data_IF_103019359198
#
_entry.id   IF_103019359198
#
_cell.length_a   1.000
_cell.length_b   1.000
_cell.length_c   1.000
_cell.angle_alpha   90.00
_cell.angle_beta   90.00
_cell.angle_gamma   90.00
#
_symmetry.space_group_name_H-M   'P 1'
#
loop_
_entity.id
_entity.type
_entity.pdbx_description
1 polymer ?
#
# COMPACT_ATOMS: atom_id res chain seq x y z
N UNK A 1 43.22 -34.56 -0.15
CA UNK A 1 42.73 -33.80 0.63
C UNK A 1 41.67 -32.86 -0.14
N UNK A 2 40.13 -33.68 -0.77
CA UNK A 2 39.10 -32.72 -1.09
C UNK A 2 38.68 -31.81 -0.32
N UNK A 3 38.67 -30.81 -1.16
CA UNK A 3 38.21 -29.63 -1.30
C UNK A 3 37.09 -29.26 -1.59
N UNK A 4 36.19 -28.68 -0.21
CA UNK A 4 34.63 -28.36 0.00
C UNK A 4 33.95 -27.97 -1.56
N UNK A 5 32.81 -28.36 -1.24
CA UNK A 5 31.46 -28.09 -2.51
C UNK A 5 31.36 -26.29 -1.92
N UNK A 6 31.60 -25.91 -1.44
CA UNK A 6 31.20 -24.30 -1.33
C UNK A 6 32.08 -23.63 -1.85
N UNK A 7 33.34 -23.94 -2.49
CA UNK A 7 34.46 -23.28 -3.54
C UNK A 7 33.58 -23.11 -5.06
N UNK A 8 32.81 -23.55 -5.32
CA UNK A 8 32.37 -23.71 -6.93
C UNK A 8 31.11 -22.73 -7.39
N UNK A 9 30.52 -21.95 -6.67
CA UNK A 9 29.22 -21.15 -7.40
C UNK A 9 29.65 -19.61 -7.59
N UNK A 10 31.07 -18.86 -7.20
CA UNK A 10 31.12 -17.58 -7.07
C UNK A 10 32.63 -17.89 -8.32
N UNK A 11 32.84 -18.61 -9.62
CA UNK A 11 34.05 -18.59 -10.21
C UNK A 11 33.24 -19.09 -11.39
N UNK A 12 32.37 -18.09 -12.27
CA UNK A 12 32.34 -17.86 -13.94
C UNK A 12 31.83 -17.22 -14.80
N UNK A 13 31.98 -15.80 -13.82
CA UNK A 13 32.44 -14.85 -15.00
C UNK A 13 33.27 -13.73 -14.66
N UNK A 14 34.41 -14.27 -14.67
CA UNK A 14 35.64 -13.67 -15.19
C UNK A 14 36.29 -13.91 -16.16
N UNK A 15 36.19 -14.12 -17.22
CA UNK A 15 36.89 -13.65 -18.87
C UNK A 15 36.28 -13.19 -19.45
N UNK A 16 36.92 -11.63 -20.13
CA UNK A 16 36.73 -10.97 -21.01
C UNK A 16 34.87 -10.40 -21.10
N UNK A 17 34.50 -9.61 -20.52
CA UNK A 17 33.88 -8.63 -21.10
C UNK A 17 34.43 -7.30 -21.74
N UNK A 18 34.85 -7.36 -23.24
CA UNK A 18 35.81 -6.33 -23.93
C UNK A 18 35.35 -5.13 -23.69
N UNK A 19 36.49 -4.71 -23.14
CA UNK A 19 36.88 -3.28 -23.28
C UNK A 19 36.38 -1.95 -24.01
N UNK A 20 36.39 -0.76 -23.62
CA UNK A 20 36.07 0.10 -24.64
C UNK A 20 37.66 0.12 -25.07
N UNK A 21 37.76 0.25 -27.09
CA UNK A 21 36.25 0.85 -27.74
C UNK A 21 35.41 -0.81 -28.58
N UNK A 22 36.07 -1.19 -27.95
CA UNK A 22 35.11 -3.01 -28.37
C UNK A 22 33.44 -3.11 -27.60
N UNK A 23 33.38 -2.48 -26.46
CA UNK A 23 32.19 -2.39 -25.93
C UNK A 23 31.57 -1.13 -25.90
N UNK A 24 30.83 -0.49 -26.13
CA UNK A 24 30.27 1.06 -26.48
C UNK A 24 28.73 0.75 -25.67
N UNK A 25 28.02 0.70 -24.65
CA UNK A 25 26.63 1.18 -24.56
C UNK A 25 25.87 1.98 -24.94
N UNK A 26 26.68 3.22 -25.16
CA UNK A 26 25.98 4.00 -25.79
C UNK A 26 25.04 4.00 -27.40
N UNK A 27 25.85 2.43 -27.94
CA UNK A 27 25.56 1.95 -29.30
C UNK A 27 23.54 1.48 -28.89
N UNK A 28 23.18 1.34 -27.92
CA UNK A 28 21.95 0.56 -27.95
C UNK A 28 21.32 1.92 -27.15
N UNK A 29 22.01 3.32 -26.82
CA UNK A 29 21.44 4.49 -26.55
C UNK A 29 20.86 5.41 -27.56
N UNK A 30 21.47 5.28 -28.68
CA UNK A 30 21.82 6.27 -30.04
C UNK A 30 20.30 6.52 -30.42
N UNK A 31 19.44 5.90 -30.42
CA UNK A 31 18.02 6.09 -30.98
C UNK A 31 16.49 6.52 -29.65
N UNK A 32 15.59 6.96 -29.91
CA UNK A 32 14.08 6.45 -28.95
C UNK A 32 13.79 4.59 -29.66
N UNK A 33 14.30 4.83 -31.15
CA UNK A 33 13.84 2.98 -31.56
C UNK A 33 14.49 2.28 -30.58
N UNK A 34 15.94 2.52 -30.65
CA UNK A 34 16.50 1.83 -30.05
C UNK A 34 16.63 1.46 -28.41
N UNK A 35 16.09 2.68 -27.88
CA UNK A 35 15.96 2.43 -26.07
C UNK A 35 14.93 1.48 -26.17
N UNK A 36 13.52 2.13 -27.07
CA UNK A 36 12.60 1.42 -26.85
C UNK A 36 12.75 0.09 -26.98
N UNK A 37 13.20 -0.49 -28.09
CA UNK A 37 13.20 -2.21 -28.41
C UNK A 37 14.22 -2.79 -27.27
N UNK A 38 14.99 -2.31 -26.69
CA UNK A 38 15.84 -3.03 -25.31
C UNK A 38 15.55 -2.75 -23.99
N UNK A 39 14.12 -1.97 -23.70
CA UNK A 39 13.98 -1.07 -22.73
C UNK A 39 13.34 -2.66 -21.73
N UNK A 40 14.02 -2.59 -20.37
CA UNK A 40 13.88 -3.70 -19.45
C UNK A 40 12.47 -3.79 -18.99
N UNK A 41 11.83 -2.19 -18.27
CA UNK A 41 10.51 -2.27 -18.23
C UNK A 41 9.85 -1.61 -18.14
N UNK A 42 8.70 -1.84 -18.53
CA UNK A 42 7.22 -1.40 -18.78
C UNK A 42 6.45 -0.85 -17.75
N UNK A 43 5.49 0.20 -18.18
CA UNK A 43 4.43 0.26 -17.00
C UNK A 43 3.33 0.80 -17.71
N UNK A 44 2.31 -0.07 -17.43
CA UNK A 44 0.94 0.29 -17.93
C UNK A 44 -0.41 0.50 -16.91
N UNK A 45 -1.11 1.02 -17.62
CA UNK A 45 -2.83 1.21 -16.45
C UNK A 45 -2.75 0.22 -15.72
N UNK A 46 -2.90 -0.79 -16.12
CA UNK A 46 -2.78 -2.32 -15.26
C UNK A 46 -2.28 -2.51 -13.81
N UNK A 47 -1.14 -1.88 -14.05
CA UNK A 47 0.23 -1.68 -12.86
C UNK A 47 -0.42 -0.98 -11.76
N UNK A 48 -0.98 -0.45 -11.86
CA UNK A 48 -1.92 1.08 -10.71
C UNK A 48 -3.08 0.28 -9.63
N UNK A 49 -2.81 0.96 -8.65
CA UNK A 49 -4.17 0.70 -7.90
C UNK A 49 -4.68 2.34 -7.65
N UNK A 50 -5.78 2.55 -7.46
CA UNK A 50 -6.19 4.23 -7.52
C UNK A 50 -6.43 4.21 -6.09
N UNK A 51 -5.85 4.61 -4.90
CA UNK A 51 -6.73 5.40 -4.05
C UNK A 51 -7.68 5.98 -3.58
N UNK A 52 -8.86 5.75 -2.59
CA UNK A 52 -10.25 6.35 -2.67
C UNK A 52 -10.49 7.22 -1.57
N UNK A 53 -10.93 8.49 -1.32
CA UNK A 53 -11.10 8.88 0.40
C UNK A 53 -12.61 8.78 0.34
N UNK A 54 -13.23 8.46 1.36
CA UNK A 54 -14.47 8.32 1.39
C UNK A 54 -15.21 9.01 2.43
N UNK A 55 -16.33 9.82 2.52
CA UNK A 55 -16.77 10.22 3.62
C UNK A 55 -18.07 10.45 3.40
N UNK A 56 -18.72 10.74 4.51
CA UNK A 56 -20.16 10.55 4.83
C UNK A 56 -20.84 12.03 3.90
N UNK A 57 -22.07 12.11 4.14
CA UNK A 57 -23.21 13.22 3.07
C UNK A 57 -23.04 12.66 2.05
N UNK A 58 -23.73 14.26 0.97
CA UNK A 58 -24.17 13.43 -0.55
C UNK A 58 -23.82 14.70 -1.24
N UNK A 59 -23.40 14.47 -2.37
CA UNK A 59 -22.47 15.60 -3.36
C UNK A 59 -20.97 16.05 -2.84
N UNK A 60 -20.37 15.73 -2.27
CA UNK A 60 -18.88 16.22 -1.45
C UNK A 60 -17.82 15.80 -2.23
N UNK A 61 -17.10 16.65 -2.91
CA UNK A 61 -16.18 16.32 -3.59
C UNK A 61 -15.03 17.33 -3.34
N UNK A 62 -14.01 17.41 -1.97
CA UNK A 62 -13.40 18.12 -1.39
C UNK A 62 -12.19 17.83 -1.85
N UNK A 63 -11.00 18.98 -2.42
CA UNK A 63 -9.92 18.82 -2.13
C UNK A 63 -9.25 18.79 -1.44
N UNK A 64 -7.85 17.63 -1.43
CA UNK A 64 -7.05 17.44 -0.20
C UNK A 64 -5.68 18.72 -0.43
N UNK A 65 -5.96 19.87 0.58
CA UNK A 65 -4.90 20.90 0.14
C UNK A 65 -3.29 20.37 0.31
N UNK A 66 -2.92 19.73 0.59
CA UNK A 66 -1.63 19.06 1.03
C UNK A 66 -1.18 18.17 -0.25
N UNK A 67 -2.56 17.91 -1.18
CA UNK A 67 -2.65 16.40 -1.65
C UNK A 67 -3.33 16.97 -3.41
N UNK A 68 -2.85 18.31 -3.65
CA UNK A 68 -3.74 19.18 -4.65
C UNK A 68 -4.03 18.14 -5.95
N UNK A 69 -5.07 18.02 -6.62
CA UNK A 69 -5.37 16.79 -7.40
C UNK A 69 -6.59 15.59 -6.86
N UNK A 70 -6.06 15.41 -5.52
CA UNK A 70 -6.85 14.61 -4.64
C UNK A 70 -7.98 15.17 -3.57
N UNK A 71 -8.89 14.12 -3.75
CA UNK A 71 -10.32 14.43 -2.99
C UNK A 71 -10.95 13.20 -2.28
N UNK A 72 -11.92 14.30 -1.38
CA UNK A 72 -12.32 12.89 -0.33
C UNK A 72 -13.64 13.30 -1.08
N UNK A 73 -14.24 12.14 -1.24
CA UNK A 73 -15.94 11.99 -1.85
C UNK A 73 -16.67 11.55 -1.33
N UNK A 74 -17.86 12.10 -1.47
CA UNK A 74 -19.26 10.91 -0.79
C UNK A 74 -19.58 9.68 -1.56
N UNK A 75 -20.31 8.99 -0.67
CA UNK A 75 -20.37 7.82 -1.91
C UNK A 75 -21.22 7.81 -3.00
N UNK A 76 -22.23 8.97 -3.05
CA UNK A 76 -23.03 9.24 -4.32
C UNK A 76 -21.77 9.67 -5.05
N UNK A 77 -20.63 10.27 -5.31
CA UNK A 77 -19.45 11.03 -5.99
C UNK A 77 -19.24 9.79 -6.58
N UNK A 78 -19.09 8.13 -5.84
CA UNK A 78 -18.03 7.06 -6.65
C UNK A 78 -18.77 6.73 -7.41
N UNK A 79 -20.24 6.21 -8.09
CA UNK A 79 -20.24 5.72 -9.58
C UNK A 79 -19.12 6.45 -10.91
N UNK A 80 -19.37 8.05 -10.73
CA UNK A 80 -18.66 8.60 -11.93
C UNK A 80 -17.20 8.75 -11.43
N UNK A 81 -16.93 8.48 -10.43
CA UNK A 81 -15.24 8.25 -10.41
C UNK A 81 -14.99 6.66 -10.69
N UNK A 82 -15.77 5.66 -10.29
CA UNK A 82 -15.27 4.44 -10.98
C UNK A 82 -15.38 4.32 -12.10
N UNK A 83 -16.68 4.62 -13.23
CA UNK A 83 -16.20 5.21 -14.35
C UNK A 83 -15.06 5.97 -15.22
N UNK A 84 -14.38 7.01 -14.97
CA UNK A 84 -13.56 7.41 -15.14
C UNK A 84 -12.25 6.33 -14.98
N UNK A 85 -12.28 5.48 -13.23
CA UNK A 85 -10.78 4.70 -13.44
C UNK A 85 -11.32 3.73 -14.60
N UNK A 86 -12.34 3.42 -14.35
CA UNK A 86 -12.19 1.81 -15.37
C UNK A 86 -11.53 2.60 -16.99
N UNK A 87 -12.23 3.70 -17.19
CA UNK A 87 -12.66 3.94 -18.46
C UNK A 87 -10.77 4.41 -18.49
N UNK A 88 -10.03 4.71 -17.80
CA UNK A 88 -8.29 4.66 -18.35
C UNK A 88 -7.54 3.34 -17.80
N UNK A 89 -8.44 2.32 -17.39
CA UNK A 89 -7.71 0.75 -17.81
C UNK A 89 -7.10 0.58 -16.41
N UNK A 90 -7.62 1.01 -15.38
CA UNK A 90 -7.40 0.72 -13.85
C UNK A 90 -7.85 -0.45 -13.23
N UNK A 91 -7.40 -1.28 -12.99
CA UNK A 91 -8.21 -2.53 -12.65
C UNK A 91 -8.45 -2.71 -10.79
N UNK A 92 -8.47 -1.95 -10.16
CA UNK A 92 -8.60 -1.74 -9.22
C UNK A 92 -8.23 -0.55 -7.73
N UNK A 93 -9.31 -0.06 -7.14
CA UNK A 93 -8.92 1.11 -6.26
C UNK A 93 -8.84 0.58 -4.63
N UNK A 94 -8.36 1.10 -3.91
CA UNK A 94 -8.02 0.96 -2.37
C UNK A 94 -8.59 2.45 -1.98
N UNK A 95 -9.74 1.61 -0.78
CA UNK A 95 -10.87 2.32 0.55
C UNK A 95 -9.83 2.63 1.17
N UNK A 96 -10.15 4.28 1.81
CA UNK A 96 -9.45 5.02 2.93
C UNK A 96 -10.55 5.71 3.46
N UNK A 97 -11.65 5.10 4.35
CA UNK A 97 -12.76 5.53 5.34
C UNK A 97 -12.72 7.03 6.00
N UNK A 98 -13.48 8.00 6.56
CA UNK A 98 -13.34 8.85 7.26
C UNK A 98 -14.34 9.06 8.19
N UNK A 99 -14.20 8.40 9.31
CA UNK A 99 -15.92 8.34 9.52
C UNK A 99 -16.95 9.59 9.83
N UNK A 100 -17.93 8.97 10.53
CA UNK A 100 -19.08 10.31 10.89
C UNK A 100 -18.13 10.92 12.02
N UNK A 101 -17.80 9.61 13.01
CA UNK A 101 -17.39 10.16 14.74
C UNK A 101 -16.01 9.08 14.70
N UNK A 102 -15.03 9.37 15.41
CA UNK A 102 -14.19 8.80 16.41
C UNK A 102 -13.94 8.31 17.20
N UNK A 103 -14.03 7.24 17.73
CA UNK A 103 -13.76 6.89 19.34
C UNK A 103 -12.51 6.00 19.81
N UNK A 104 -12.19 5.17 21.14
CA UNK A 104 -11.02 4.49 21.44
C UNK A 104 -10.95 3.54 20.44
N UNK A 105 -11.99 3.00 19.76
CA UNK A 105 -11.70 1.19 19.39
C UNK A 105 -12.37 1.47 17.61
N UNK A 106 -12.63 2.88 17.18
CA UNK A 106 -12.76 2.68 15.73
C UNK A 106 -14.10 2.16 15.21
N UNK A 107 -14.94 2.03 16.45
CA UNK A 107 -16.10 1.00 15.69
C UNK A 107 -16.72 1.12 14.57
N UNK A 108 -16.86 1.92 14.01
CA UNK A 108 -17.46 3.01 12.11
C UNK A 108 -16.69 1.85 11.57
N UNK A 109 -15.25 1.38 11.92
CA UNK A 109 -14.73 0.58 10.72
C UNK A 109 -14.71 -0.98 10.26
N UNK A 110 -15.66 -1.51 11.78
CA UNK A 110 -16.76 -2.83 11.76
C UNK A 110 -17.81 -2.76 11.25
N UNK A 111 -18.54 -1.57 11.47
CA UNK A 111 -20.03 -0.90 11.40
C UNK A 111 -20.53 -2.17 10.12
N UNK A 112 -21.42 -2.78 10.31
CA UNK A 112 -22.14 -2.57 9.10
C UNK A 112 -22.71 -1.79 8.13
N UNK A 113 -23.15 -0.59 7.82
CA UNK A 113 -23.45 0.07 7.50
C UNK A 113 -22.04 1.51 7.98
N UNK A 114 -21.47 1.30 8.16
CA UNK A 114 -20.15 1.78 7.97
C UNK A 114 -19.43 2.59 6.78
N UNK A 115 -18.67 3.77 6.86
CA UNK A 115 -18.37 4.50 5.65
C UNK A 115 -17.90 3.46 4.38
N UNK A 116 -16.62 2.68 4.81
CA UNK A 116 -16.04 1.69 3.65
C UNK A 116 -17.23 0.90 3.18
N UNK A 117 -17.97 0.11 3.98
CA UNK A 117 -19.05 -0.55 3.64
C UNK A 117 -20.14 -0.19 2.83
N UNK A 118 -20.40 1.00 2.88
CA UNK A 118 -21.27 1.62 2.12
C UNK A 118 -20.70 2.33 0.37
N UNK A 119 -19.09 2.53 0.60
CA UNK A 119 -18.67 2.89 -0.45
C UNK A 119 -18.48 1.45 -1.41
N UNK A 120 -18.04 0.52 -0.74
CA UNK A 120 -17.57 -0.74 -1.33
C UNK A 120 -19.14 -1.38 -2.46
N UNK A 121 -20.60 -1.03 -1.71
CA UNK A 121 -21.74 -1.76 -2.03
C UNK A 121 -22.24 -0.56 -3.07
N UNK A 122 -21.87 0.25 -3.08
CA UNK A 122 -22.05 1.67 -4.04
C UNK A 122 -21.30 1.42 -5.53
N UNK A 123 -19.27 1.36 -4.93
CA UNK A 123 -18.43 0.62 -6.10
C UNK A 123 -18.95 -0.27 -6.97
N UNK A 124 -19.17 -1.57 -6.59
CA UNK A 124 -19.78 -2.85 -6.92
C UNK A 124 -21.14 -2.26 -7.49
N UNK A 125 -21.87 -1.99 -7.46
CA UNK A 125 -23.02 -1.61 -7.84
C UNK A 125 -22.63 -0.91 -9.47
N UNK A 126 -21.93 0.26 -9.33
CA UNK A 126 -21.58 0.92 -10.19
C UNK A 126 -20.74 0.42 -11.28
N UNK A 127 -19.26 -0.44 -10.71
CA UNK A 127 -18.09 -0.92 -11.62
C UNK A 127 -17.89 -2.42 -11.43
N UNK A 128 -18.77 -3.24 -11.65
CA UNK A 128 -18.91 -5.12 -10.85
C UNK A 128 -17.46 -5.78 -11.26
N UNK A 129 -16.70 -5.04 -12.19
CA UNK A 129 -15.35 -5.56 -12.87
C UNK A 129 -14.00 -5.42 -12.13
N UNK A 130 -14.64 -4.22 -11.34
CA UNK A 130 -13.44 -3.31 -10.28
C UNK A 130 -12.98 -3.96 -9.69
N UNK A 131 -11.89 -4.29 -9.01
CA UNK A 131 -11.20 -4.46 -8.07
C UNK A 131 -11.26 -3.78 -6.81
N UNK A 132 -12.29 -3.77 -5.08
CA UNK A 132 -11.50 -3.12 -4.38
C UNK A 132 -11.26 -3.72 -3.82
N UNK A 133 -10.28 -3.13 -2.80
CA UNK A 133 -9.84 -3.72 -2.09
C UNK A 133 -9.91 -2.37 -0.78
N UNK A 134 -9.68 -2.94 0.51
CA UNK A 134 -9.74 -2.01 1.34
C UNK A 134 -8.37 -1.90 2.71
N UNK A 135 -8.37 -0.94 2.92
CA UNK A 135 -7.32 -0.69 4.45
C UNK A 135 -7.78 -1.26 5.54
N UNK A 136 -6.84 -1.83 6.17
CA UNK A 136 -7.42 -2.74 7.59
C UNK A 136 -6.39 -1.84 8.57
N UNK A 137 -6.66 -0.81 8.79
CA UNK A 137 -6.68 0.20 10.13
C UNK A 137 -6.92 0.97 10.97
N UNK A 138 -7.13 1.71 12.53
CA UNK A 138 -7.95 2.22 13.11
C UNK A 138 -7.59 3.59 13.21
N UNK A 139 -6.23 3.74 12.34
CA UNK A 139 -5.95 5.55 13.01
C UNK A 139 -6.87 6.55 12.15
N UNK A 140 -7.38 5.86 11.27
CA UNK A 140 -8.31 7.41 10.30
C UNK A 140 -9.96 6.61 11.20
N UNK A 141 -10.30 5.93 12.05
CA UNK A 141 -11.14 5.44 13.09
C UNK A 141 -11.38 5.84 14.37
N UNK A 142 -9.83 6.26 15.24
CA UNK A 142 -9.66 6.21 16.37
C UNK A 142 -9.51 7.59 16.92
N UNK A 143 -10.67 7.75 18.24
CA UNK A 143 -9.81 9.45 18.30
C UNK A 143 -8.62 9.89 18.95
N UNK A 144 -7.68 9.06 18.97
CA UNK A 144 -6.50 8.88 19.28
C UNK A 144 -5.32 9.04 18.18
N UNK A 145 -5.95 8.60 16.86
CA UNK A 145 -5.29 8.64 15.91
C UNK A 145 -4.02 7.14 15.39
N UNK A 146 -3.57 6.16 16.41
CA UNK A 146 -2.88 5.50 16.40
C UNK A 146 -3.78 4.06 15.77
N UNK A 147 -2.90 3.17 15.82
CA UNK A 147 -3.26 2.11 14.32
C UNK A 147 -3.91 0.72 15.39
N UNK A 148 -4.07 0.98 16.82
CA UNK A 148 -4.41 0.04 17.32
C UNK A 148 -5.21 0.70 18.26
N UNK A 149 -5.95 -0.59 20.21
CA UNK A 149 -6.50 0.03 21.26
C UNK A 149 -5.21 0.08 21.94
N UNK A 150 -5.74 1.74 22.82
CA UNK A 150 -4.62 1.84 23.85
C UNK A 150 -5.01 1.99 25.26
N UNK A 151 -3.59 1.32 26.02
CA UNK A 151 -3.58 1.42 27.40
C UNK A 151 -2.46 1.70 27.59
N UNK A 152 -2.83 2.54 28.97
CA UNK A 152 -1.35 3.53 29.04
C UNK A 152 -0.60 4.37 28.25
N UNK A 153 -0.55 4.71 27.09
CA UNK A 153 -0.66 5.36 26.30
C UNK A 153 0.65 4.61 25.53
N UNK A 154 0.07 3.35 25.41
CA UNK A 154 1.00 2.18 24.42
C UNK A 154 -0.31 1.64 23.36
N UNK A 155 0.02 1.28 22.00
CA UNK A 155 -0.61 0.67 21.35
C UNK A 155 -0.77 -0.89 21.64
N UNK A 156 -1.67 -1.85 22.26
CA UNK A 156 -1.64 -2.81 23.02
C UNK A 156 -1.89 -3.74 21.20
N UNK A 157 -0.38 -4.59 20.94
CA UNK A 157 -0.99 -5.85 19.64
C UNK A 157 -2.18 -6.88 19.90
N UNK A 158 -2.15 -7.56 20.68
CA UNK A 158 -3.16 -8.79 20.86
C UNK A 158 -4.60 -8.18 20.70
N UNK A 159 -4.90 -7.40 21.46
CA UNK A 159 -6.11 -6.83 21.46
C UNK A 159 -6.74 -6.09 19.99
N UNK A 160 -5.65 -4.93 19.36
CA UNK A 160 -5.35 -4.86 18.20
C UNK A 160 -6.00 -5.83 16.82
N UNK A 161 -5.58 -7.04 17.33
CA UNK A 161 -5.64 -8.27 16.24
C UNK A 161 -7.09 -8.38 16.10
N UNK A 162 -8.17 -8.22 17.47
CA UNK A 162 -9.54 -9.18 17.53
C UNK A 162 -9.98 -7.82 16.44
N UNK A 163 -9.88 -6.15 16.65
CA UNK A 163 -11.06 -5.66 16.03
C UNK A 163 -10.30 -5.43 14.51
N UNK A 164 -9.11 -5.39 14.24
CA UNK A 164 -8.56 -5.50 12.61
C UNK A 164 -9.29 -6.91 11.92
N UNK A 165 -9.53 -8.30 12.53
CA UNK A 165 -9.84 -9.19 12.43
C UNK A 165 -11.79 -8.91 12.01
N UNK A 166 -12.15 -8.33 12.56
CA UNK A 166 -14.06 -7.60 12.92
C UNK A 166 -13.98 -6.97 11.54
N UNK A 167 -13.00 -6.05 11.41
CA UNK A 167 -12.89 -5.01 10.42
C UNK A 167 -12.80 -5.58 8.88
N UNK A 168 -11.71 -6.66 9.02
CA UNK A 168 -12.04 -7.36 7.91
C UNK A 168 -12.67 -8.31 7.33
N UNK A 169 -13.25 -8.82 8.18
CA UNK A 169 -14.51 -9.67 8.00
C UNK A 169 -15.62 -8.95 7.28
N UNK A 170 -16.11 -7.82 8.28
CA UNK A 170 -16.90 -6.40 7.84
C UNK A 170 -16.80 -6.05 6.24
N UNK A 171 -15.77 -5.74 5.58
CA UNK A 171 -15.15 -5.51 4.69
C UNK A 171 -15.61 -6.76 3.99
N UNK A 172 -15.44 -7.85 3.83
CA UNK A 172 -15.44 -8.92 3.08
C UNK A 172 -16.89 -9.01 2.71
N UNK A 173 -17.61 -8.82 3.74
CA UNK A 173 -19.01 -8.83 3.89
C UNK A 173 -19.87 -7.99 3.05
N UNK A 174 -19.13 -7.07 3.01
CA UNK A 174 -19.83 -5.95 2.08
C UNK A 174 -19.74 -5.96 0.51
N UNK A 175 -18.63 -6.84 0.08
CA UNK A 175 -17.91 -6.72 -0.94
C UNK A 175 -16.65 -6.55 -1.60
N UNK A 176 -15.91 -6.83 -0.54
CA UNK A 176 -14.40 -6.23 -0.88
C UNK A 176 -14.12 -7.70 -1.76
N UNK A 177 -12.92 -7.08 -2.93
CA UNK A 177 -12.29 -8.32 -3.23
C UNK A 177 -11.21 -8.71 -2.31
N UNK A 178 -10.60 -7.60 -1.95
CA UNK A 178 -9.09 -8.31 -1.17
C UNK A 178 -8.82 -7.12 0.21
N UNK A 179 -8.30 -7.32 1.45
CA UNK A 179 -8.28 -6.67 2.57
C UNK A 179 -6.81 -6.54 2.61
N UNK A 180 -6.51 -5.30 3.30
CA UNK A 180 -4.90 -4.40 3.23
C UNK A 180 -4.48 -4.18 4.37
N UNK A 181 -4.00 -5.14 5.36
CA UNK A 181 -3.77 -4.73 6.77
C UNK A 181 -2.40 -3.80 6.69
N UNK A 182 -2.77 -2.73 7.00
CA UNK A 182 -1.72 -1.35 7.02
C UNK A 182 -1.41 -0.96 8.73
N UNK A 183 -2.11 -1.82 10.18
CA UNK A 183 -1.79 -1.61 11.11
C UNK A 183 -0.29 -1.64 11.69
N UNK A 184 0.34 -2.50 10.75
CA UNK A 184 1.78 -3.25 11.64
C UNK A 184 1.51 -3.63 13.15
N UNK A 185 0.53 -4.70 13.11
CA UNK A 185 0.48 -5.05 14.36
C UNK A 185 1.12 -6.41 14.28
N UNK A 186 2.29 -7.36 15.14
CA UNK A 186 2.57 -8.62 14.76
C UNK A 186 1.52 -9.59 14.70
N UNK A 187 1.58 -10.37 14.01
CA UNK A 187 0.34 -11.73 14.07
C UNK A 187 -0.95 -11.30 13.07
N UNK A 188 -0.90 -9.75 12.59
CA UNK A 188 -2.20 -9.63 12.13
C UNK A 188 -2.50 -9.89 10.95
N UNK A 189 -1.24 -11.02 10.00
CA UNK A 189 -1.41 -11.52 8.94
C UNK A 189 -2.70 -12.89 9.07
N UNK A 190 -2.05 -13.32 10.40
CA UNK A 190 -2.57 -14.64 10.50
C UNK A 190 -3.80 -14.77 11.30
N UNK A 191 -4.21 -13.30 11.93
CA UNK A 191 -5.41 -12.95 12.88
C UNK A 191 -6.34 -12.57 12.00
N UNK A 192 -6.35 -11.74 10.48
CA UNK A 192 -7.22 -11.50 9.59
C UNK A 192 -7.61 -12.71 8.70
N UNK A 193 -7.03 -13.44 8.32
CA UNK A 193 -7.33 -15.17 7.67
C UNK A 193 -7.54 -16.06 8.49
N UNK A 194 -7.38 -16.01 9.68
CA UNK A 194 -8.38 -16.88 10.81
C UNK A 194 -9.48 -16.53 10.85
N UNK A 195 -9.69 -15.10 10.76
CA UNK A 195 -11.28 -14.56 10.72
C UNK A 195 -12.19 -14.45 9.85
N UNK A 196 -11.36 -14.54 8.96
CA UNK A 196 -12.29 -14.28 7.41
C UNK A 196 -12.28 -15.75 7.29
N UNK A 197 -11.92 -16.93 7.18
CA UNK A 197 -11.74 -18.52 6.89
C UNK A 197 -12.79 -18.76 8.16
N UNK A 198 -13.15 -18.44 9.26
CA UNK A 198 -14.50 -18.54 10.53
C UNK A 198 -15.51 -18.07 10.07
N UNK A 199 -15.49 -17.07 9.19
CA UNK A 199 -16.43 -16.03 8.78
C UNK A 199 -17.01 -16.60 7.14
N UNK A 200 -16.33 -17.53 6.72
CA UNK A 200 -16.78 -18.30 5.47
C UNK A 200 -15.76 -17.69 4.41
N UNK A 201 -14.95 -16.73 4.43
CA UNK A 201 -14.43 -15.49 3.46
C UNK A 201 -13.07 -16.03 3.16
N UNK A 202 -12.54 -17.41 2.95
CA UNK A 202 -11.83 -18.11 2.67
C UNK A 202 -10.81 -17.77 1.38
N UNK A 203 -11.63 -17.59 0.52
CA UNK A 203 -11.08 -17.09 -0.72
C UNK A 203 -10.72 -15.21 -0.81
N UNK A 204 -11.16 -14.74 0.19
CA UNK A 204 -10.55 -13.05 -0.26
C UNK A 204 -9.12 -13.18 0.60
N UNK A 205 -7.92 -12.24 -0.51
CA UNK A 205 -7.27 -12.48 -0.43
C UNK A 205 -6.83 -11.26 0.49
N UNK A 206 -4.99 -11.41 1.38
CA UNK A 206 -4.75 -10.33 2.14
C UNK A 206 -3.61 -9.49 1.07
N UNK A 207 -3.29 -8.60 1.10
CA UNK A 207 -2.38 -7.56 0.58
C UNK A 207 -1.75 -7.12 2.08
N UNK A 208 -0.54 -7.82 2.55
CA UNK A 208 -0.02 -7.59 3.85
C UNK A 208 0.77 -5.91 3.73
N UNK A 209 0.44 -5.05 3.95
CA UNK A 209 1.64 -4.09 4.60
C UNK A 209 3.02 -4.41 5.07
N UNK A 210 3.86 -5.45 4.68
CA UNK A 210 4.67 -6.45 5.46
C UNK A 210 5.70 -5.60 5.83
N UNK A 211 6.43 -4.74 4.95
CA UNK A 211 7.58 -3.70 5.26
C UNK A 211 6.76 -2.02 5.54
N UNK A 212 6.37 -1.98 6.20
CA UNK A 212 5.92 -0.52 6.81
C UNK A 212 6.86 0.58 7.61
N UNK A 213 7.44 1.26 7.34
CA UNK A 213 8.22 2.38 8.18
C UNK A 213 7.83 3.34 8.56
N UNK A 214 8.12 3.89 9.94
CA UNK A 214 8.00 4.95 10.67
C UNK A 214 8.14 6.39 9.63
N UNK A 215 7.90 6.80 9.01
CA UNK A 215 8.19 7.50 8.10
C UNK A 215 7.70 9.10 8.06
N UNK A 216 8.61 10.22 7.76
CA UNK A 216 7.89 11.27 7.21
C UNK A 216 7.30 11.90 6.33
N UNK A 217 7.39 10.48 5.32
CA UNK A 217 6.40 11.36 4.20
C UNK A 217 5.07 10.78 4.14
N UNK A 218 4.43 10.36 5.17
CA UNK A 218 3.18 10.61 5.50
C UNK A 218 1.73 11.41 5.81
N UNK A 219 2.66 12.93 6.38
CA UNK A 219 2.22 14.37 6.51
C UNK A 219 1.07 14.23 5.27
N UNK A 220 1.20 14.34 4.07
CA UNK A 220 0.02 14.78 3.87
C UNK A 220 -1.39 13.45 3.95
N UNK A 221 -0.93 12.52 3.68
CA UNK A 221 -2.18 11.60 4.03
C UNK A 221 -2.85 11.68 5.48
N UNK A 222 -2.30 12.06 6.40
CA UNK A 222 -2.46 12.55 7.63
C UNK A 222 -3.49 12.90 7.99
N UNK A 223 -3.46 14.11 6.82
CA UNK A 223 -4.33 15.55 6.38
C UNK A 223 -5.55 15.03 5.67
N UNK A 224 -5.44 14.21 4.88
CA UNK A 224 -6.27 13.65 3.97
C UNK A 224 -7.21 13.03 4.65
N UNK A 225 -6.62 11.86 5.99
CA UNK A 225 -7.32 10.85 6.66
C UNK A 225 -7.91 11.50 8.09
N UNK A 226 -7.28 12.83 8.33
CA UNK A 226 -7.57 13.43 9.14
C UNK A 226 -7.26 12.44 10.70
N UNK A 227 -5.95 11.99 10.39
CA UNK A 227 -5.38 10.84 11.49
C UNK A 227 -3.68 11.08 11.76
N UNK A 228 -4.06 12.53 12.32
CA UNK A 228 -2.43 12.44 13.24
C UNK A 228 -2.61 11.94 14.52
N UNK A 229 -1.34 11.02 14.86
CA UNK A 229 -1.16 10.53 16.59
C UNK A 229 -1.27 11.16 17.37
N UNK A 230 -2.31 11.86 18.38
CA UNK A 230 -2.77 12.67 19.68
C UNK A 230 -1.84 12.91 20.49
N UNK A 231 -0.52 11.30 20.02
CA UNK A 231 0.46 11.32 21.61
C UNK A 231 1.78 10.63 20.62
N UNK A 232 3.05 10.45 21.11
CA UNK A 232 4.45 10.03 20.46
C UNK A 232 4.60 9.95 19.21
N UNK A 233 4.10 9.10 18.42
CA UNK A 233 4.29 8.63 17.27
C UNK A 233 4.14 7.07 16.78
N UNK A 234 4.46 6.71 15.76
CA UNK A 234 3.65 5.37 15.47
C UNK A 234 5.99 4.26 15.77
N UNK A 235 6.53 4.58 15.96
CA UNK A 235 7.61 3.84 16.02
C UNK A 235 7.91 2.92 16.62
N UNK A 236 6.84 2.89 17.75
CA UNK A 236 6.63 0.95 18.57
C UNK A 236 6.15 -0.02 17.41
N UNK A 237 5.66 0.41 16.71
CA UNK A 237 5.09 -0.65 15.93
C UNK A 237 5.77 -0.72 14.21
N UNK A 238 5.18 0.55 13.05
CA UNK A 238 6.09 0.81 12.53
C UNK A 238 7.58 1.10 12.45
N UNK A 239 8.17 -0.03 11.37
CA UNK A 239 9.79 0.04 11.36
C UNK A 239 10.77 0.91 11.07
N UNK A 240 11.47 1.19 11.58
CA UNK A 240 12.75 1.89 11.50
C UNK A 240 13.61 1.89 10.39
N UNK A 241 13.36 2.77 9.81
CA UNK A 241 13.66 3.67 8.53
C UNK A 241 15.72 2.89 8.11
N UNK A 242 16.09 3.03 9.09
CA UNK A 242 17.78 2.57 8.81
C UNK A 242 17.66 0.90 8.81
N UNK A 243 16.72 0.08 8.86
CA UNK A 243 16.44 -1.27 8.92
C UNK A 243 16.30 -1.66 7.80
N UNK A 244 16.95 -2.31 6.94
CA UNK A 244 16.80 -3.22 6.05
C UNK A 244 16.71 -4.84 6.24
N UNK A 245 17.29 -5.56 7.24
CA UNK A 245 17.56 -6.97 7.81
C UNK A 245 16.01 -7.53 8.15
N UNK A 246 15.67 -6.55 8.71
CA UNK A 246 13.94 -6.98 9.39
C UNK A 246 13.10 -6.39 8.86
N UNK A 247 13.08 -5.91 7.49
CA UNK A 247 12.06 -6.11 6.64
C UNK A 247 11.77 -7.54 5.91
N UNK A 248 13.08 -8.01 5.39
CA UNK A 248 12.96 -9.13 5.19
C UNK A 248 12.59 -9.99 6.40
N UNK A 249 12.48 -9.80 7.35
CA UNK A 249 12.33 -10.83 8.54
C UNK A 249 10.40 -10.82 8.43
N UNK A 250 10.58 -9.35 8.53
CA UNK A 250 8.52 -8.97 8.32
C UNK A 250 7.90 -10.00 7.17
N UNK A 251 8.78 -9.54 6.02
CA UNK A 251 7.68 -9.94 4.91
C UNK A 251 8.21 -11.65 5.20
N UNK A 252 8.93 -12.45 5.77
CA UNK A 252 9.21 -13.57 5.72
C UNK A 252 7.77 -14.03 7.16
N UNK A 253 7.24 -13.68 7.44
CA UNK A 253 6.10 -13.51 8.86
C UNK A 253 5.02 -13.34 8.11
N UNK A 254 5.04 -12.51 7.57
CA UNK A 254 3.60 -12.20 6.86
C UNK A 254 3.26 -13.35 5.51
N UNK A 255 4.20 -13.93 4.71
CA UNK A 255 4.35 -15.03 4.11
C UNK A 255 3.97 -15.77 4.68
N UNK A 256 4.28 -16.14 5.58
CA UNK A 256 3.95 -17.39 6.05
C UNK A 256 2.73 -17.93 7.42
N UNK A 257 2.20 -16.55 7.61
CA UNK A 257 1.09 -15.84 7.97
C UNK A 257 -0.42 -16.27 6.99
N UNK A 258 0.33 -15.90 5.32
CA UNK A 258 -0.86 -16.41 4.70
C UNK A 258 -1.03 -14.95 3.72
N UNK A 259 -0.26 -14.19 3.90
CA UNK A 259 -0.63 -13.17 2.89
C UNK A 259 -0.50 -13.74 1.71
N UNK A 260 -1.23 -13.02 0.52
CA UNK A 260 -1.41 -13.47 -0.91
C UNK A 260 -0.27 -12.24 -1.65
N UNK A 261 -0.42 -11.11 -1.17
CA UNK A 261 0.35 -9.76 -1.76
C UNK A 261 1.27 -9.18 -0.45
N UNK A 262 2.69 -9.37 -1.32
CA UNK A 262 3.38 -8.11 0.11
C UNK A 262 3.65 -6.68 -0.31
N UNK A 263 3.72 -6.31 0.59
CA UNK A 263 4.05 -4.71 0.03
C UNK A 263 4.96 -3.81 0.92
N UNK A 264 5.54 -2.78 0.30
CA UNK A 264 6.83 -2.11 0.69
C UNK A 264 5.76 -0.75 0.92
N UNK A 265 5.97 0.01 2.11
CA UNK A 265 5.70 1.34 2.24
C UNK A 265 6.45 2.50 3.07
N UNK A 266 6.73 3.70 3.07
CA UNK A 266 6.90 4.22 1.07
C UNK A 266 7.57 3.60 0.34
N UNK A 267 7.81 3.85 -0.89
CA UNK A 267 8.22 3.52 -2.11
C UNK A 267 9.57 3.94 -2.88
N UNK A 268 9.50 5.27 -3.10
CA UNK A 268 10.46 5.78 -3.63
C UNK A 268 11.92 6.14 -2.72
N UNK A 269 11.97 5.80 -1.50
CA UNK A 269 12.80 5.84 -0.29
C UNK A 269 13.85 4.87 -0.19
N UNK A 270 13.11 3.68 -0.75
CA UNK A 270 13.01 1.96 -0.12
C UNK A 270 13.05 1.33 -1.33
N UNK A 271 13.41 1.80 -2.82
CA UNK A 271 13.68 0.73 -3.84
C UNK A 271 14.50 -0.74 -3.48
N UNK A 272 15.35 -0.19 -2.78
CA UNK A 272 16.27 -1.44 -2.23
C UNK A 272 15.56 -2.15 -1.30
N UNK A 273 14.54 -1.98 -0.54
CA UNK A 273 13.83 -3.43 0.02
C UNK A 273 13.05 -3.43 -0.86
N UNK A 274 12.13 -2.61 -2.31
CA UNK A 274 11.57 -3.05 -2.60
C UNK A 274 12.40 -4.60 -3.86
N UNK A 275 13.62 -3.68 -3.84
CA UNK A 275 14.56 -5.14 -4.64
C UNK A 275 14.86 -5.94 -4.09
N UNK A 276 14.83 -6.27 -2.66
CA UNK A 276 15.36 -7.02 -2.11
C UNK A 276 14.22 -8.18 -1.33
N UNK A 277 13.02 -8.02 -1.66
CA UNK A 277 11.99 -8.73 -1.44
C UNK A 277 11.64 -9.11 -2.99
N UNK A 278 11.96 -8.54 -3.69
CA UNK A 278 11.31 -9.05 -5.35
C UNK A 278 12.80 -10.36 -5.58
N UNK A 279 14.13 -10.14 -5.15
CA UNK A 279 14.74 -10.85 -4.93
C UNK A 279 15.13 -12.09 -4.30
N UNK A 280 14.26 -12.37 -3.16
CA UNK A 280 14.76 -12.84 -1.77
C UNK A 280 12.99 -14.07 -2.64
N UNK A 281 11.57 -13.45 -2.53
CA UNK A 281 10.60 -13.88 -3.17
C UNK A 281 9.87 -13.73 -4.21
N UNK A 282 11.00 -14.18 -5.54
CA UNK A 282 10.71 -13.64 -6.78
C UNK A 282 9.22 -14.26 -7.48
N UNK A 283 8.67 -15.16 -6.44
CA UNK A 283 7.19 -15.82 -6.51
C UNK A 283 5.83 -15.48 -6.75
N UNK A 284 6.16 -14.36 -5.15
CA UNK A 284 4.85 -13.53 -4.89
C UNK A 284 4.52 -12.37 -5.32
N UNK A 285 3.80 -11.99 -5.83
CA UNK A 285 3.29 -10.90 -6.14
C UNK A 285 3.81 -9.32 -5.00
N UNK A 286 4.06 -8.36 -5.61
CA UNK A 286 4.88 -6.92 -4.83
C UNK A 286 4.35 -5.67 -4.77
N UNK A 287 3.68 -5.45 -4.06
CA UNK A 287 3.11 -3.88 -4.48
C UNK A 287 4.41 -3.23 -3.79
N UNK A 288 4.11 -1.64 -4.14
CA UNK A 288 4.42 -0.61 -3.14
C UNK A 288 3.74 0.89 -3.41
N UNK A 289 3.86 1.63 -2.35
CA UNK A 289 3.27 2.29 -1.93
C UNK A 289 3.45 3.86 -2.45
N UNK A 290 3.54 4.24 -3.25
CA UNK A 290 3.21 6.42 -3.49
C UNK A 290 3.19 6.67 -2.71
N UNK A 291 3.58 6.85 -2.12
CA UNK A 291 2.88 8.09 -0.41
C UNK A 291 2.42 9.07 -1.14
N UNK A 292 1.59 9.24 -0.05
CA UNK A 292 0.92 11.12 0.18
C UNK A 292 2.25 12.10 -0.39
N UNK A 293 3.69 12.04 0.67
CA UNK A 293 4.80 12.88 0.74
C UNK A 293 5.38 12.97 -0.66
N UNK A 294 5.33 11.56 -1.21
CA UNK A 294 6.38 11.38 -2.40
C UNK A 294 5.45 12.46 -3.58
N UNK A 295 4.12 12.07 -3.91
CA UNK A 295 3.16 12.75 -4.12
C UNK A 295 3.22 14.27 -4.08
N UNK A 296 3.06 14.59 -3.25
CA UNK A 296 3.23 16.02 -2.98
C UNK A 296 4.65 16.77 -2.88
N UNK A 297 5.19 16.12 -2.90
CA UNK A 297 6.65 16.54 -2.98
C UNK A 297 6.98 16.89 -4.26
N UNK A 298 6.85 15.91 -5.19
CA UNK A 298 6.80 15.81 -7.02
C UNK A 298 5.48 17.16 -6.85
N UNK A 299 4.33 17.64 -7.01
CA UNK A 299 3.47 18.43 -6.92
C UNK A 299 3.58 19.33 -6.64
N UNK A 300 4.28 19.67 -5.41
CA UNK A 300 5.08 21.10 -5.21
C UNK A 300 6.25 21.48 -5.78
N UNK A 301 7.16 20.84 -6.10
CA UNK A 301 8.36 20.86 -7.09
C UNK A 301 7.45 21.20 -8.76
N UNK A 302 6.72 20.71 -9.64
CA UNK A 302 6.18 20.99 -10.57
C UNK A 302 5.15 22.28 -10.37
N UNK A 303 4.86 22.59 -9.36
CA UNK A 303 4.17 23.86 -9.59
C UNK A 303 4.78 25.30 -9.20
N UNK A 304 6.09 24.81 -8.85
CA UNK A 304 7.17 25.55 -8.83
C UNK A 304 8.11 26.31 -10.20
N UNK A 305 7.91 25.04 -10.96
CA UNK A 305 8.71 25.17 -12.26
C UNK A 305 10.05 24.20 -11.95
N UNK A 306 10.60 24.23 -10.87
CA UNK A 306 11.78 23.22 -10.97
C UNK A 306 11.38 21.92 -11.60
N UNK A 307 10.66 20.53 -11.51
CA UNK A 307 10.51 19.95 -12.46
C UNK A 307 9.40 19.75 -13.40
N UNK A 308 9.40 19.04 -14.46
CA UNK A 308 8.70 18.21 -15.38
C UNK A 308 7.92 17.37 -14.80
N UNK A 309 6.13 18.01 -14.57
CA UNK A 309 6.00 16.77 -13.86
C UNK A 309 5.38 15.45 -14.66
N UNK A 310 4.95 15.76 -15.85
CA UNK A 310 4.80 14.17 -16.44
C UNK A 310 6.38 13.44 -17.24
N UNK A 311 6.68 13.64 -16.99
CA UNK A 311 8.51 13.22 -17.40
C UNK A 311 9.22 12.58 -15.64
N UNK A 312 8.96 13.34 -14.75
CA UNK A 312 9.73 12.44 -13.06
C UNK A 312 8.03 11.53 -12.57
N UNK A 313 6.61 12.02 -12.91
CA UNK A 313 5.49 10.70 -12.69
C UNK A 313 5.71 9.63 -13.63
#
# INVERSE_FOLDING_TARGET
MARSPHAIAAEKVSQSVGGFPTVRPRRLRKSSTLRRLVQETHLSPADFIYPLFVVHGQGIRREISSMPGVFQLSVDRLAAEADEIVGLGIPAVILFGLPAQKDPIGRENFAEDGIVQQAIRALRAAAPELVIMTDICMCEYTDHGHCGIIENQQVLNDPTLEILGQASVSHAAAGADLVAPSAMMDGQVMAIRQALDAAGFADTPIMGYSAKYASGFYGPFRDAADSPPQFGDRSTYQMDPANRREAMREIALDISEGADIIMVKPAMAYLDIIRDARNTFPELPLAAYNVSGEYSMLKAAARLGWLDEKRVA
#
